data_IF_182314660494
#
_entry.id   IF_182314660494
#
_cell.length_a   1.000
_cell.length_b   1.000
_cell.length_c   1.000
_cell.angle_alpha   90.00
_cell.angle_beta   90.00
_cell.angle_gamma   90.00
#
_symmetry.space_group_name_H-M   'P 1'
#
loop_
_entity.id
_entity.type
_entity.pdbx_description
1 polymer ?
#
# COMPACT_ATOMS: atom_id res chain seq x y z
N UNK A 1 -42.94 -7.45 12.66
CA UNK A 1 -42.32 -6.16 13.02
C UNK A 1 -40.98 -6.65 13.06
N UNK A 2 -40.35 -7.21 12.22
CA UNK A 2 -39.11 -7.38 12.44
C UNK A 2 -38.35 -5.90 12.13
N UNK A 3 -37.45 -5.76 13.31
CA UNK A 3 -36.67 -4.26 13.50
C UNK A 3 -35.36 -4.24 12.85
N UNK A 4 -35.52 -3.61 11.17
CA UNK A 4 -34.65 -3.54 10.52
C UNK A 4 -33.35 -3.17 11.62
N UNK A 5 -32.46 -3.92 11.70
CA UNK A 5 -30.74 -3.88 12.02
C UNK A 5 -30.38 -3.24 11.32
N UNK A 6 -30.31 -1.99 10.35
CA UNK A 6 -29.74 -1.56 9.38
C UNK A 6 -28.11 -1.79 9.59
N UNK A 7 -27.74 -2.30 8.99
CA UNK A 7 -26.29 -2.70 8.60
C UNK A 7 -25.49 -1.30 8.56
N UNK A 8 -25.29 -1.00 9.73
CA UNK A 8 -23.95 0.13 10.14
C UNK A 8 -23.12 0.12 9.73
N UNK A 9 -22.22 -0.12 8.94
CA UNK A 9 -21.20 -0.37 8.32
C UNK A 9 -19.96 0.18 9.70
N UNK A 10 -18.69 -0.58 9.99
CA UNK A 10 -17.86 0.18 10.85
C UNK A 10 -17.79 1.72 10.17
N UNK A 11 -17.21 2.94 11.11
CA UNK A 11 -16.83 3.44 11.06
C UNK A 11 -15.64 3.31 10.18
N UNK A 12 -15.82 4.32 8.54
CA UNK A 12 -14.39 3.76 7.91
C UNK A 12 -13.74 4.96 8.39
N UNK A 13 -11.75 4.43 8.46
CA UNK A 13 -11.40 5.49 8.62
C UNK A 13 -10.76 6.76 8.01
N UNK A 14 -10.68 7.57 8.76
CA UNK A 14 -10.63 9.44 8.15
C UNK A 14 -9.20 9.53 7.16
N UNK A 15 -9.62 9.36 5.86
CA UNK A 15 -8.00 9.71 4.80
C UNK A 15 -7.98 10.99 4.60
N UNK A 16 -9.13 11.97 5.12
CA UNK A 16 -9.25 13.13 4.70
C UNK A 16 -7.59 14.51 4.80
N UNK A 17 -7.20 15.10 3.91
CA UNK A 17 -5.60 15.37 3.75
C UNK A 17 -5.91 16.78 4.97
N UNK A 18 -4.89 16.19 6.40
CA UNK A 18 -4.88 17.36 7.59
C UNK A 18 -3.84 18.49 7.02
N UNK A 19 -3.13 18.07 6.31
CA UNK A 19 -1.65 19.32 6.15
C UNK A 19 -1.65 19.97 5.12
N UNK A 20 -2.88 19.82 3.91
CA UNK A 20 -2.89 20.99 2.79
C UNK A 20 -3.38 22.52 2.63
N UNK A 21 -3.61 22.61 3.99
CA UNK A 21 -3.97 24.12 4.17
C UNK A 21 -3.00 24.61 5.39
N UNK A 22 -2.17 23.93 5.97
CA UNK A 22 -1.21 24.27 6.87
C UNK A 22 -0.62 25.84 6.27
N UNK A 23 -0.15 26.79 6.81
CA UNK A 23 0.99 27.80 6.62
C UNK A 23 2.12 26.97 7.03
N UNK A 24 3.34 27.97 6.72
CA UNK A 24 4.94 27.77 7.11
C UNK A 24 4.63 27.37 8.55
N UNK A 25 4.22 28.21 9.79
CA UNK A 25 3.92 27.83 11.08
C UNK A 25 3.43 27.16 11.62
N UNK A 26 1.83 26.85 11.08
CA UNK A 26 1.43 25.58 11.28
C UNK A 26 1.91 24.05 11.28
N UNK A 27 2.56 23.97 9.43
CA UNK A 27 3.34 22.68 9.36
C UNK A 27 4.91 22.51 10.38
N UNK A 28 5.19 23.27 10.22
CA UNK A 28 6.27 23.70 11.86
C UNK A 28 5.65 22.89 12.91
N UNK A 29 4.57 23.61 13.51
CA UNK A 29 4.03 23.14 14.96
C UNK A 29 3.51 21.91 14.78
N UNK A 30 3.17 20.92 13.63
CA UNK A 30 2.71 20.15 13.23
C UNK A 30 4.16 18.81 12.98
N UNK A 31 4.92 19.03 12.68
CA UNK A 31 6.25 18.60 12.15
C UNK A 31 6.76 18.34 13.66
N UNK A 32 6.98 19.32 15.09
CA UNK A 32 7.32 19.05 15.99
C UNK A 32 6.28 18.03 16.94
N UNK A 33 5.51 18.28 16.96
CA UNK A 33 4.15 17.34 17.63
C UNK A 33 4.19 16.39 16.95
N UNK A 34 4.07 15.82 15.75
CA UNK A 34 3.16 14.41 14.84
C UNK A 34 4.93 13.72 15.19
N UNK A 35 4.33 12.71 15.69
CA UNK A 35 5.59 11.86 15.52
C UNK A 35 4.65 10.60 14.52
N UNK A 36 5.32 9.66 13.50
CA UNK A 36 5.01 8.57 12.44
C UNK A 36 4.47 7.11 13.61
N UNK A 37 3.86 6.41 14.10
CA UNK A 37 3.54 5.49 14.80
C UNK A 37 3.64 4.74 13.93
N UNK A 38 4.88 3.38 13.60
CA UNK A 38 4.82 2.10 12.91
C UNK A 38 3.84 1.04 13.08
N UNK A 39 2.78 1.17 12.94
CA UNK A 39 1.98 -0.03 12.64
C UNK A 39 2.67 -1.05 11.39
N UNK A 40 3.16 -2.08 11.55
CA UNK A 40 3.58 -2.77 10.49
C UNK A 40 2.27 -4.08 10.10
N UNK A 41 1.95 -4.09 8.86
CA UNK A 41 1.42 -5.36 8.64
C UNK A 41 1.95 -6.22 7.37
N UNK A 42 1.65 -7.40 7.16
CA UNK A 42 2.76 -8.25 6.00
C UNK A 42 1.57 -9.39 5.55
N UNK A 43 2.31 -9.29 4.26
CA UNK A 43 1.24 -10.61 3.49
C UNK A 43 1.63 -12.14 4.12
N UNK A 44 0.96 -12.65 4.32
CA UNK A 44 0.49 -14.36 4.20
C UNK A 44 1.39 -15.36 3.33
N UNK A 45 1.07 -14.60 2.53
CA UNK A 45 1.78 -15.33 0.51
C UNK A 45 3.29 -15.52 1.32
N UNK A 46 4.00 -14.89 1.39
CA UNK A 46 5.36 -15.04 1.45
C UNK A 46 6.04 -16.05 2.80
N UNK A 47 5.17 -15.95 3.91
CA UNK A 47 5.07 -16.84 4.78
C UNK A 47 5.40 -18.09 4.45
N UNK A 48 4.95 -18.53 3.43
CA UNK A 48 5.41 -20.10 2.60
C UNK A 48 6.62 -19.74 1.65
N UNK A 49 7.47 -20.39 1.63
CA UNK A 49 9.18 -20.34 0.77
C UNK A 49 7.96 -20.79 -0.67
N UNK A 50 8.64 -19.28 -1.58
CA UNK A 50 8.39 -19.24 -3.20
C UNK A 50 9.03 -19.08 -3.82
N UNK A 51 8.58 -19.52 -5.16
CA UNK A 51 10.04 -19.86 -6.60
C UNK A 51 9.98 -18.21 -6.74
N UNK A 52 11.57 -18.39 -7.02
CA UNK A 52 11.97 -17.03 -8.03
C UNK A 52 11.87 -17.07 -9.54
N UNK A 53 11.93 -16.48 -10.59
CA UNK A 53 11.84 -16.13 -11.69
C UNK A 53 12.27 -17.19 -12.01
N UNK A 54 13.64 -17.40 -11.82
CA UNK A 54 14.91 -18.71 -12.01
C UNK A 54 15.25 -19.54 -11.10
N UNK A 55 14.09 -20.12 -10.23
CA UNK A 55 14.63 -20.90 -9.13
C UNK A 55 13.32 -21.60 -9.18
N UNK A 56 12.99 -22.56 -8.52
CA UNK A 56 12.55 -23.79 -7.75
C UNK A 56 12.22 -22.99 -6.36
N UNK A 57 10.63 -23.18 -5.84
CA UNK A 57 10.48 -23.14 -4.57
C UNK A 57 11.75 -23.15 -3.52
N UNK A 58 11.98 -22.34 -2.69
CA UNK A 58 13.42 -21.94 -1.22
C UNK A 58 13.43 -23.44 -0.41
N UNK A 59 12.34 -23.87 -0.02
CA UNK A 59 11.58 -24.65 0.71
C UNK A 59 10.27 -25.48 0.25
N UNK A 60 9.74 -26.05 1.59
CA UNK A 60 8.45 -26.50 1.26
C UNK A 60 7.27 -25.64 1.51
N UNK A 61 6.31 -25.83 0.71
CA UNK A 61 5.24 -24.90 1.58
C UNK A 61 4.57 -25.27 2.75
N UNK A 62 4.17 -24.05 3.00
CA UNK A 62 3.75 -24.28 4.52
C UNK A 62 2.20 -24.14 4.69
N UNK A 63 1.35 -25.22 5.36
CA UNK A 63 0.03 -24.92 5.46
C UNK A 63 -0.19 -23.29 5.99
N UNK A 64 -1.39 -22.94 6.18
CA UNK A 64 -1.65 -21.10 6.27
C UNK A 64 -1.82 -21.45 8.31
N UNK A 65 -1.84 -22.78 9.04
CA UNK A 65 -2.19 -23.03 10.23
C UNK A 65 -0.79 -22.22 10.98
N UNK A 66 0.49 -23.19 9.96
CA UNK A 66 1.93 -22.62 10.38
C UNK A 66 2.33 -21.48 9.85
N UNK A 67 2.09 -20.51 8.86
CA UNK A 67 2.39 -19.42 8.50
C UNK A 67 1.33 -18.42 9.44
N UNK A 68 0.91 -18.58 9.87
CA UNK A 68 0.00 -17.73 10.82
C UNK A 68 0.39 -17.92 12.34
N UNK A 69 0.59 -19.38 13.22
CA UNK A 69 1.56 -19.48 13.93
C UNK A 69 3.26 -18.68 14.37
N UNK A 70 3.83 -18.41 13.22
CA UNK A 70 4.83 -18.02 12.36
C UNK A 70 4.33 -15.95 12.96
N UNK A 71 3.26 -15.68 12.19
CA UNK A 71 2.92 -14.45 12.32
C UNK A 71 3.09 -13.73 13.84
N UNK A 72 1.76 -14.56 14.32
CA UNK A 72 1.55 -14.36 15.75
C UNK A 72 2.93 -14.20 17.01
N UNK A 73 4.18 -14.97 16.54
CA UNK A 73 5.84 -14.93 17.02
C UNK A 73 5.83 -13.60 16.78
N UNK A 74 5.46 -12.79 15.47
CA UNK A 74 5.84 -11.63 15.08
C UNK A 74 5.24 -10.07 15.88
N UNK A 75 4.41 -10.84 17.10
CA UNK A 75 3.03 -9.53 17.28
C UNK A 75 4.01 -8.81 18.22
N UNK A 76 5.17 -9.23 19.42
CA UNK A 76 5.81 -8.85 19.75
C UNK A 76 7.03 -8.03 19.13
N UNK A 77 7.34 -7.64 18.25
CA UNK A 77 8.44 -6.92 17.45
C UNK A 77 7.56 -5.80 16.59
N UNK A 78 6.56 -5.83 16.81
CA UNK A 78 5.55 -4.67 15.96
C UNK A 78 4.68 -5.27 14.82
N UNK A 79 4.26 -6.67 14.49
CA UNK A 79 3.56 -7.15 13.35
C UNK A 79 1.77 -6.78 13.75
N UNK A 80 1.06 -6.09 13.62
CA UNK A 80 -0.52 -5.53 14.19
C UNK A 80 -1.24 -5.70 13.17
N UNK A 81 -0.77 -6.10 12.13
CA UNK A 81 -1.79 -6.40 10.32
C UNK A 81 -1.06 -7.52 9.60
N UNK A 82 -2.01 -8.16 9.30
CA UNK A 82 -1.70 -9.66 8.23
C UNK A 82 -2.31 -9.08 7.30
N UNK A 83 -2.29 -9.59 6.18
CA UNK A 83 -3.03 -9.63 4.92
C UNK A 83 -2.85 -10.79 4.12
N UNK A 84 -3.98 -11.35 3.18
CA UNK A 84 -3.98 -12.48 2.61
C UNK A 84 -5.08 -12.58 1.26
N UNK A 85 -5.06 -13.47 0.26
CA UNK A 85 -5.64 -13.50 -0.98
C UNK A 85 -6.66 -14.69 -0.73
N UNK A 86 -8.01 -14.39 -1.39
CA UNK A 86 -9.13 -14.70 -1.49
C UNK A 86 -9.30 -15.60 -3.10
N UNK A 87 -9.48 -17.13 -2.65
CA UNK A 87 -9.92 -17.64 -2.14
C UNK A 87 -8.80 -18.69 -1.80
N UNK A 88 -7.45 -18.16 -1.99
CA UNK A 88 -6.08 -19.06 -1.75
C UNK A 88 -5.85 -19.09 -0.19
N UNK A 89 -5.46 -18.18 0.10
CA UNK A 89 -5.08 -18.08 2.08
C UNK A 89 -6.47 -18.29 3.03
N UNK A 90 -7.14 -17.36 2.33
CA UNK A 90 -8.54 -17.09 3.34
C UNK A 90 -10.19 -17.07 2.52
N UNK A 91 -10.69 -18.30 2.98
CA UNK A 91 -12.28 -18.56 2.43
C UNK A 91 -13.19 -18.63 3.10
N UNK A 92 -14.15 -18.90 2.78
CA UNK A 92 -15.55 -19.48 3.47
C UNK A 92 -15.30 -20.85 4.59
N UNK A 93 -14.23 -21.67 4.23
CA UNK A 93 -14.36 -22.80 5.03
C UNK A 93 -12.79 -22.39 5.52
N UNK A 94 -12.30 -21.57 5.97
CA UNK A 94 -11.48 -21.57 7.14
C UNK A 94 -11.35 -19.86 7.50
N UNK A 95 -12.40 -19.03 6.93
CA UNK A 95 -12.14 -18.07 8.07
C UNK A 95 -12.37 -18.21 9.64
N UNK A 96 -12.75 -19.08 9.85
CA UNK A 96 -12.57 -19.48 11.25
C UNK A 96 -11.87 -18.88 11.71
N UNK A 97 -10.40 -19.67 11.08
CA UNK A 97 -9.04 -19.96 11.91
C UNK A 97 -8.37 -18.09 11.59
N UNK A 98 -8.96 -17.68 10.80
CA UNK A 98 -8.69 -16.18 10.98
C UNK A 98 -9.06 -15.52 11.61
N UNK A 99 -10.66 -15.37 12.08
CA UNK A 99 -11.04 -14.91 13.33
C UNK A 99 -10.14 -15.42 15.26
N UNK A 100 -10.16 -16.58 14.83
CA UNK A 100 -9.44 -17.07 16.51
C UNK A 100 -7.74 -16.54 16.38
N UNK A 101 -7.11 -16.55 15.27
CA UNK A 101 -5.74 -16.14 15.05
C UNK A 101 -6.08 -14.64 15.81
N UNK A 102 -6.63 -13.65 14.96
CA UNK A 102 -6.53 -12.72 15.56
C UNK A 102 -6.91 -12.15 16.57
N UNK A 103 -7.80 -12.70 17.02
CA UNK A 103 -8.31 -12.75 18.75
C UNK A 103 -7.39 -13.41 19.80
N UNK A 104 -6.25 -14.00 19.37
CA UNK A 104 -5.21 -15.09 20.16
C UNK A 104 -4.25 -13.94 20.24
N UNK A 105 -3.55 -13.76 18.93
CA UNK A 105 -2.71 -12.87 18.68
C UNK A 105 -2.61 -11.60 18.77
N UNK A 106 -3.53 -10.77 18.83
CA UNK A 106 -3.89 -9.61 18.51
C UNK A 106 -3.57 -8.78 17.70
N UNK A 107 -3.37 -9.36 16.11
CA UNK A 107 -2.73 -8.91 14.96
C UNK A 107 -4.10 -9.12 14.41
N UNK A 108 -4.21 -7.83 13.53
CA UNK A 108 -5.80 -7.88 13.22
C UNK A 108 -5.98 -8.73 11.68
N UNK A 109 -6.57 -9.30 10.92
CA UNK A 109 -6.97 -9.42 9.08
C UNK A 109 -6.96 -7.80 8.73
N UNK A 110 -5.93 -7.46 8.06
CA UNK A 110 -6.28 -5.97 7.80
C UNK A 110 -6.85 -5.84 6.38
N UNK A 111 -6.40 -6.72 5.78
CA UNK A 111 -7.31 -6.66 4.11
C UNK A 111 -7.05 -8.35 3.51
N UNK A 112 -8.33 -8.87 2.73
CA UNK A 112 -8.41 -9.61 2.20
C UNK A 112 -8.87 -9.66 0.58
N UNK A 113 -7.51 -10.02 0.00
CA UNK A 113 -7.34 -9.48 -1.74
C UNK A 113 -7.74 -10.26 -3.02
N UNK A 114 -8.55 -10.08 -3.93
CA UNK A 114 -9.28 -10.87 -4.59
C UNK A 114 -7.89 -11.09 -5.65
N UNK A 115 -7.42 -12.84 -5.34
CA UNK A 115 -6.52 -13.15 -6.16
C UNK A 115 -7.23 -13.42 -7.88
N UNK A 116 -6.76 -12.34 -9.05
CA UNK A 116 -7.00 -11.89 -9.89
C UNK A 116 -6.24 -12.18 -11.02
N UNK A 117 -5.12 -13.31 -10.64
CA UNK A 117 -3.99 -13.58 -11.76
C UNK A 117 -3.52 -14.99 -11.27
N UNK A 118 -2.52 -15.45 -11.97
CA UNK A 118 -2.18 -17.22 -11.64
C UNK A 118 -3.12 -18.10 -12.77
N UNK A 119 -4.38 -18.15 -12.70
CA UNK A 119 -5.24 -18.22 -13.17
C UNK A 119 -5.31 -18.93 -14.74
N UNK A 120 -5.29 -19.78 -15.84
CA UNK A 120 -5.15 -19.51 -17.13
C UNK A 120 -6.49 -18.75 -17.62
N UNK A 121 -7.57 -18.73 -17.01
CA UNK A 121 -8.33 -17.72 -17.93
C UNK A 121 -8.37 -16.44 -17.60
N UNK A 122 -7.33 -15.59 -16.74
CA UNK A 122 -7.38 -14.36 -16.89
C UNK A 122 -6.06 -13.72 -17.07
N UNK A 123 -5.25 -15.20 -18.46
CA UNK A 123 -4.37 -14.51 -19.06
C UNK A 123 -4.31 -13.72 -20.01
N UNK A 124 -5.36 -12.89 -20.44
CA UNK A 124 -5.70 -11.95 -21.20
C UNK A 124 -6.46 -10.15 -20.37
N UNK A 125 -6.73 -10.67 -19.08
CA UNK A 125 -6.79 -9.71 -17.60
C UNK A 125 -7.92 -10.44 -17.20
N UNK A 126 -8.23 -9.79 -16.11
CA UNK A 126 -9.05 -9.90 -14.70
C UNK A 126 -10.47 -8.95 -15.38
N UNK A 127 -10.65 -8.06 -14.44
CA UNK A 127 -11.38 -7.08 -14.75
C UNK A 127 -11.49 -6.08 -16.21
N UNK A 128 -10.01 -5.85 -16.89
CA UNK A 128 -9.99 -5.81 -17.66
C UNK A 128 -10.61 -6.71 -19.35
N UNK A 129 -10.37 -8.06 -19.01
CA UNK A 129 -10.66 -9.13 -19.74
C UNK A 129 -11.54 -9.10 -20.35
N UNK A 130 -11.26 -8.70 -21.99
CA UNK A 130 -12.24 -8.46 -23.12
C UNK A 130 -13.30 -9.37 -23.22
N UNK A 131 -12.99 -10.93 -22.97
CA UNK A 131 -14.30 -12.28 -22.44
C UNK A 131 -15.12 -12.13 -21.69
N UNK A 132 -16.50 -11.49 -21.67
CA UNK A 132 -17.23 -11.30 -20.87
C UNK A 132 -17.28 -12.42 -19.73
N UNK A 133 -17.05 -13.68 -20.27
CA UNK A 133 -17.09 -15.28 -19.23
C UNK A 133 -15.86 -15.04 -18.19
N UNK A 134 -14.86 -14.62 -18.46
CA UNK A 134 -13.43 -14.35 -17.43
C UNK A 134 -13.74 -13.37 -17.14
N UNK A 135 -13.91 -12.30 -17.87
CA UNK A 135 -14.32 -10.94 -16.66
C UNK A 135 -15.27 -11.03 -15.40
N UNK A 136 -16.57 -11.70 -15.76
CA UNK A 136 -17.57 -11.67 -14.60
C UNK A 136 -17.02 -12.97 -13.56
N UNK A 137 -16.38 -14.11 -14.08
CA UNK A 137 -15.62 -14.49 -12.60
C UNK A 137 -14.43 -13.41 -12.18
N UNK A 138 -14.05 -13.06 -12.65
CA UNK A 138 -12.85 -11.53 -11.94
C UNK A 138 -14.13 -10.52 -10.85
N UNK A 139 -15.05 -10.43 -11.29
CA UNK A 139 -16.44 -9.83 -10.79
C UNK A 139 -16.55 -10.85 -9.50
N UNK A 140 -17.12 -11.57 -9.83
CA UNK A 140 -17.47 -12.63 -8.94
C UNK A 140 -16.32 -12.97 -7.87
N UNK A 141 -15.28 -13.21 -7.90
CA UNK A 141 -14.24 -13.50 -7.01
C UNK A 141 -13.70 -12.27 -6.80
N UNK A 142 -14.10 -11.25 -6.92
CA UNK A 142 -13.95 -9.66 -6.37
C UNK A 142 -14.58 -9.60 -5.01
N UNK A 143 -16.52 -9.56 -5.58
CA UNK A 143 -17.26 -9.81 -4.80
C UNK A 143 -16.91 -10.83 -3.35
N UNK A 144 -16.57 -11.91 -3.69
CA UNK A 144 -16.16 -13.06 -2.73
C UNK A 144 -15.56 -12.54 -1.66
N UNK A 145 -14.13 -11.73 -2.09
CA UNK A 145 -13.08 -10.80 -1.11
C UNK A 145 -13.54 -9.43 -0.24
N UNK A 146 -14.74 -9.24 -0.96
CA UNK A 146 -15.41 -7.96 -0.37
C UNK A 146 -16.66 -8.76 0.63
N UNK A 147 -16.49 -9.61 1.03
CA UNK A 147 -17.45 -10.32 1.61
C UNK A 147 -16.39 -10.60 2.66
N UNK A 148 -15.75 -10.82 2.36
CA UNK A 148 -15.18 -11.54 3.27
C UNK A 148 -14.07 -10.53 4.36
N UNK A 149 -14.04 -9.34 3.36
CA UNK A 149 -13.34 -7.95 4.10
C UNK A 149 -14.80 -7.66 5.01
N UNK A 150 -15.67 -7.59 4.65
CA UNK A 150 -17.22 -7.34 5.48
C UNK A 150 -17.47 -7.56 6.78
N UNK A 151 -17.26 -9.35 6.42
CA UNK A 151 -17.23 -10.01 7.59
C UNK A 151 -16.26 -10.25 8.96
N UNK A 152 -14.82 -9.36 8.19
CA UNK A 152 -14.13 -9.56 9.09
C UNK A 152 -13.56 -7.96 9.83
N UNK A 153 -14.29 -7.34 9.33
CA UNK A 153 -14.33 -5.94 9.72
C UNK A 153 -13.40 -4.99 9.23
N UNK A 154 -12.12 -5.27 8.18
CA UNK A 154 -11.41 -4.77 7.57
C UNK A 154 -12.00 -3.37 7.30
N UNK A 155 -10.26 -2.74 7.59
CA UNK A 155 -10.77 -1.22 6.89
C UNK A 155 -10.52 -0.98 5.59
N UNK A 156 -10.18 -1.87 4.69
CA UNK A 156 -9.95 -2.04 2.91
C UNK A 156 -9.74 -3.40 2.81
N UNK A 157 -10.30 -3.42 1.28
CA UNK A 157 -9.59 -4.66 -0.02
C UNK A 157 -8.55 -4.01 -0.74
N UNK A 158 -7.74 -4.71 -0.48
CA UNK A 158 -6.43 -4.41 -1.64
C UNK A 158 -6.84 -4.90 -2.59
N UNK A 159 -6.73 -4.47 -3.92
CA UNK A 159 -6.75 -4.73 -5.42
C UNK A 159 -5.56 -4.34 -6.28
N UNK A 160 -5.32 -5.78 -6.31
CA UNK A 160 -3.82 -5.43 -7.50
C UNK A 160 -4.08 -5.89 -8.92
N UNK A 161 -3.91 -5.12 -10.09
CA UNK A 161 -4.11 -5.72 -11.33
C UNK A 161 -3.90 -6.97 -11.78
N UNK A 162 -2.45 -7.52 -11.34
CA UNK A 162 -1.89 -8.08 -11.39
C UNK A 162 -1.46 -8.32 -12.87
N UNK A 163 -2.31 -9.05 -14.48
CA UNK A 163 -2.12 -9.35 -15.53
C UNK A 163 -3.27 -8.30 -16.31
N UNK A 164 -3.64 -7.35 -15.48
CA UNK A 164 -4.76 -6.47 -16.41
C UNK A 164 -3.42 -5.05 -17.23
N UNK A 165 -3.18 -6.25 -18.44
CA UNK A 165 -2.16 -5.18 -19.12
C UNK A 165 -2.14 -5.58 -20.35
N UNK A 166 -1.15 -5.12 -21.53
CA UNK A 166 -0.98 -5.66 -22.71
C UNK A 166 0.65 -5.80 -23.26
N UNK A 167 0.78 -6.43 -24.72
CA UNK A 167 1.99 -6.44 -24.93
C UNK A 167 2.31 -5.66 -26.05
N UNK A 168 0.85 -5.60 -26.41
CA UNK A 168 1.06 -4.99 -28.23
C UNK A 168 -0.08 -3.72 -28.37
N UNK A 169 0.14 -2.95 -28.77
CA UNK A 169 -0.99 -1.39 -28.48
C UNK A 169 -1.83 -1.44 -29.91
N UNK A 170 -1.34 -1.87 -30.62
CA UNK A 170 -2.32 -2.09 -32.08
C UNK A 170 -3.37 -2.27 -32.09
N UNK A 171 -4.25 -1.03 -32.27
CA UNK A 171 -5.91 -1.92 -32.61
C UNK A 171 -6.48 -1.98 -30.75
N UNK A 172 -5.93 -2.02 -29.99
CA UNK A 172 -6.16 -1.66 -29.01
C UNK A 172 -7.25 -0.68 -28.33
N UNK A 173 -8.25 -0.85 -27.99
CA UNK A 173 -9.24 0.07 -27.15
C UNK A 173 -8.79 0.62 -25.59
N UNK A 174 -7.95 1.42 -25.34
CA UNK A 174 -7.44 1.86 -24.09
C UNK A 174 -8.62 2.37 -23.00
N UNK A 175 -9.46 2.86 -23.65
CA UNK A 175 -10.68 3.76 -23.06
C UNK A 175 -11.95 2.52 -22.90
N UNK A 176 -11.97 1.54 -23.64
CA UNK A 176 -12.79 0.23 -23.38
C UNK A 176 -12.07 -0.60 -22.28
N UNK A 177 -10.93 -0.71 -22.56
CA UNK A 177 -10.32 -1.32 -21.34
C UNK A 177 -10.49 -0.97 -20.06
N UNK A 178 -10.18 0.38 -19.63
CA UNK A 178 -9.93 1.11 -18.74
C UNK A 178 -11.72 1.21 -17.90
N UNK A 179 -12.12 1.22 -18.93
CA UNK A 179 -13.51 1.15 -18.82
C UNK A 179 -14.24 -0.16 -18.10
N UNK A 180 -14.00 -0.81 -19.00
CA UNK A 180 -13.97 -2.85 -18.09
C UNK A 180 -13.62 -2.83 -16.52
N UNK A 181 -12.25 -2.44 -16.86
CA UNK A 181 -11.97 -2.57 -15.10
C UNK A 181 -12.15 -1.63 -14.01
N UNK A 182 -12.55 -0.51 -14.27
CA UNK A 182 -13.54 0.39 -13.67
C UNK A 182 -14.91 0.02 -13.65
N UNK A 183 -15.70 -0.20 -14.31
CA UNK A 183 -17.15 -0.82 -14.49
C UNK A 183 -17.12 -2.21 -13.52
N UNK A 184 -16.38 -3.06 -13.73
CA UNK A 184 -16.53 -4.21 -13.01
C UNK A 184 -15.88 -3.95 -11.60
N UNK A 185 -14.97 -2.90 -11.22
CA UNK A 185 -14.92 -2.68 -9.95
C UNK A 185 -15.71 -2.03 -8.83
N UNK A 186 -16.15 -1.02 -9.58
CA UNK A 186 -17.68 -0.70 -9.14
C UNK A 186 -18.72 -1.22 -9.30
N UNK A 187 -19.28 -2.56 -9.94
CA UNK A 187 -19.96 -3.66 -9.89
C UNK A 187 -19.79 -4.22 -8.08
N UNK A 188 -18.49 -4.76 -8.63
CA UNK A 188 -18.62 -5.54 -7.00
C UNK A 188 -18.50 -4.82 -5.84
N UNK A 189 -17.92 -3.56 -5.75
CA UNK A 189 -18.15 -2.65 -4.60
C UNK A 189 -19.89 -2.37 -4.36
N UNK A 190 -20.59 -2.00 -5.93
CA UNK A 190 -22.07 -1.66 -5.11
C UNK A 190 -22.64 -2.86 -4.79
N UNK A 191 -21.86 -4.35 -5.28
CA UNK A 191 -22.62 -5.86 -5.01
C UNK A 191 -22.40 -6.34 -2.99
N UNK A 192 -20.72 -5.20 -2.91
CA UNK A 192 -20.61 -5.57 -1.27
C UNK A 192 -20.63 -3.82 -0.59
N UNK A 193 -21.39 -3.20 -0.47
CA UNK A 193 -21.44 -2.08 -0.04
C UNK A 193 -20.74 -1.53 1.33
N UNK A 194 -20.14 -0.12 1.14
CA UNK A 194 -19.59 -0.07 2.25
C UNK A 194 -18.07 -0.26 2.63
N UNK A 195 -17.84 -1.39 2.00
CA UNK A 195 -16.28 -1.89 1.72
C UNK A 195 -15.66 -0.83 1.28
N UNK A 196 -14.21 -0.29 1.79
CA UNK A 196 -12.94 0.81 0.94
C UNK A 196 -11.86 -0.43 0.09
N UNK A 197 -12.01 0.29 -1.43
CA UNK A 197 -11.00 -0.60 -1.92
C UNK A 197 -9.87 0.17 -2.04
N UNK A 198 -8.45 -0.09 -1.77
CA UNK A 198 -7.23 -0.07 -2.04
C UNK A 198 -6.69 -0.47 -3.09
N UNK A 199 -6.44 0.17 -4.09
CA UNK A 199 -5.89 -0.28 -5.51
C UNK A 199 -4.16 -0.08 -5.47
N UNK A 200 -3.90 -0.88 -5.93
CA UNK A 200 -2.08 -1.16 -5.72
C UNK A 200 -1.68 -1.14 -7.35
N UNK A 201 -1.36 0.08 -7.91
CA UNK A 201 -0.73 0.14 -8.93
C UNK A 201 0.87 -0.61 -9.08
N UNK A 202 0.97 -1.19 -10.56
CA UNK A 202 1.85 -2.11 -10.93
C UNK A 202 2.74 -1.69 -12.87
N UNK A 203 3.65 -1.00 -12.95
CA UNK A 203 3.50 -0.29 -14.16
C UNK A 203 3.71 -1.34 -15.30
N UNK A 204 3.92 -2.70 -14.62
CA UNK A 204 4.71 -4.07 -15.78
C UNK A 204 4.64 -4.82 -15.21
N UNK A 205 4.92 -6.29 -15.85
CA UNK A 205 5.54 -6.94 -15.68
C UNK A 205 4.00 -7.65 -14.32
N UNK A 206 3.25 -9.42 -14.93
CA UNK A 206 4.14 -9.66 -16.36
C UNK A 206 3.87 -9.31 -17.44
N UNK A 207 3.00 -8.49 -17.55
CA UNK A 207 2.82 -7.89 -19.05
C UNK A 207 3.65 -6.59 -19.23
N UNK A 208 4.06 -6.09 -20.70
CA UNK A 208 5.05 -5.14 -20.62
C UNK A 208 4.40 -3.54 -20.31
N UNK A 209 3.21 -3.40 -20.58
CA UNK A 209 2.63 -2.41 -19.43
C UNK A 209 0.76 -3.16 -19.08
N UNK A 210 0.93 -2.40 -17.81
CA UNK A 210 -0.55 -2.93 -17.00
C UNK A 210 -1.39 -1.35 -16.82
N UNK A 211 -2.62 -1.65 -16.80
CA UNK A 211 -3.31 -0.64 -16.75
C UNK A 211 -3.32 0.01 -15.24
N UNK A 212 -3.91 1.34 -15.54
CA UNK A 212 -3.66 2.20 -14.51
C UNK A 212 -2.04 1.92 -13.41
N UNK A 213 -0.90 1.73 -14.32
CA UNK A 213 0.08 1.17 -13.77
C UNK A 213 1.08 2.28 -12.64
N UNK A 214 0.56 3.62 -13.04
CA UNK A 214 1.37 4.59 -12.17
C UNK A 214 0.08 4.88 -10.89
N UNK A 215 1.07 5.61 -9.81
CA UNK A 215 0.20 6.33 -8.69
C UNK A 215 -1.06 7.07 -9.30
N UNK A 216 -0.93 8.10 -10.13
CA UNK A 216 -1.42 9.16 -10.62
C UNK A 216 -2.79 8.33 -11.63
N UNK A 217 -2.33 7.39 -12.04
CA UNK A 217 -3.27 7.16 -13.03
C UNK A 217 -4.11 5.87 -11.92
N UNK A 218 -3.68 5.26 -10.67
CA UNK A 218 -4.97 4.92 -9.83
C UNK A 218 -5.79 5.99 -9.26
N UNK A 219 -4.98 6.98 -8.94
CA UNK A 219 -5.76 7.88 -8.58
C UNK A 219 -7.26 8.70 -9.34
N UNK A 220 -6.82 8.64 -10.74
CA UNK A 220 -7.83 8.31 -11.74
C UNK A 220 -8.74 7.54 -11.52
N UNK A 221 -8.35 6.52 -11.72
CA UNK A 221 -8.95 5.06 -11.33
C UNK A 221 -10.54 5.00 -10.52
N UNK A 222 -9.99 5.73 -9.27
CA UNK A 222 -10.62 6.11 -8.36
C UNK A 222 -11.75 6.98 -8.19
N UNK A 223 -11.69 8.31 -9.11
CA UNK A 223 -11.95 9.00 -9.46
C UNK A 223 -13.72 8.22 -10.39
N UNK A 224 -12.86 7.87 -11.49
CA UNK A 224 -13.97 7.14 -12.50
C UNK A 224 -14.17 5.54 -11.62
N UNK A 225 -14.13 5.22 -10.64
CA UNK A 225 -14.57 4.14 -10.09
C UNK A 225 -16.60 5.03 -9.15
N UNK A 226 -15.97 5.19 -8.25
CA UNK A 226 -16.45 6.08 -7.82
C UNK A 226 -17.96 6.90 -8.18
N UNK A 227 -17.05 7.83 -9.20
CA UNK A 227 -18.45 7.98 -10.71
C UNK A 227 -19.32 7.26 -11.37
N UNK A 228 -19.26 5.83 -10.78
CA UNK A 228 -19.86 4.71 -11.38
C UNK A 228 -20.86 3.80 -10.16
N UNK A 229 -20.08 4.06 -8.79
CA UNK A 229 -21.28 3.72 -7.97
C UNK A 229 -22.38 4.28 -7.48
N UNK A 230 -23.39 3.24 -7.26
CA UNK A 230 -25.05 3.63 -7.16
C UNK A 230 -25.63 3.27 -6.14
N UNK A 231 -24.48 2.12 -4.89
CA UNK A 231 -25.43 1.41 -4.03
C UNK A 231 -25.58 2.42 -2.82
N UNK A 232 -26.75 3.11 -2.36
CA UNK A 232 -26.90 4.01 -1.27
C UNK A 232 -25.88 4.19 -0.40
N UNK A 233 -25.72 3.06 0.40
CA UNK A 233 -24.55 2.84 1.56
C UNK A 233 -22.93 3.77 0.55
N UNK A 234 -22.60 3.08 -0.34
CA UNK A 234 -21.80 3.93 -1.14
C UNK A 234 -21.78 5.45 -1.51
N UNK A 235 -22.83 6.10 -1.77
CA UNK A 235 -23.63 7.15 -2.12
C UNK A 235 -23.64 7.95 -1.39
N UNK A 236 -23.60 7.34 0.00
CA UNK A 236 -23.99 8.17 1.16
C UNK A 236 -22.94 8.28 1.75
N UNK A 237 -21.64 7.35 2.07
CA UNK A 237 -20.26 7.39 2.83
C UNK A 237 -19.67 8.79 1.73
N UNK A 238 -19.62 8.39 0.45
CA UNK A 238 -19.07 9.29 -0.48
C UNK A 238 -19.59 10.84 -0.32
N UNK A 239 -20.71 11.07 -0.05
CA UNK A 239 -21.64 12.55 0.52
C UNK A 239 -21.05 12.70 1.95
N UNK A 240 -20.78 11.52 3.03
CA UNK A 240 -20.09 11.98 4.31
C UNK A 240 -18.49 12.53 3.95
N UNK A 241 -17.80 12.46 2.60
CA UNK A 241 -16.59 13.13 2.41
C UNK A 241 -15.46 11.62 2.84
N UNK A 242 -16.01 10.32 2.36
CA UNK A 242 -14.82 9.57 2.60
C UNK A 242 -14.72 8.98 0.92
N UNK A 243 -13.52 8.69 0.58
CA UNK A 243 -13.31 8.19 -0.77
C UNK A 243 -13.67 6.88 -0.35
N UNK A 244 -14.01 6.00 -1.39
CA UNK A 244 -13.79 4.34 -1.58
C UNK A 244 -13.28 3.85 -2.12
N UNK A 245 -12.92 3.97 -3.58
CA UNK A 245 -11.63 3.47 -4.00
C UNK A 245 -10.38 4.52 -3.79
N UNK A 246 -9.37 4.23 -3.12
CA UNK A 246 -7.83 4.83 -2.44
C UNK A 246 -7.21 3.55 -2.86
N UNK A 247 -6.13 4.20 -2.60
CA UNK A 247 -4.72 3.72 -3.05
C UNK A 247 -3.68 2.42 -2.18
N UNK A 248 -2.75 1.65 -2.45
CA UNK A 248 -2.18 0.97 -1.66
C UNK A 248 -0.62 1.46 -2.82
N UNK A 249 -0.21 2.37 -3.10
CA UNK A 249 1.27 2.24 -3.55
C UNK A 249 2.28 1.66 -2.92
N UNK A 250 2.90 0.48 -3.72
CA UNK A 250 3.95 -0.42 -3.07
C UNK A 250 5.05 0.62 -3.45
N UNK A 251 6.56 0.39 -2.95
CA UNK A 251 7.61 1.50 -3.17
C UNK A 251 8.31 0.74 -4.12
N UNK A 252 8.27 -0.62 -4.30
CA UNK A 252 9.02 -1.30 -5.43
C UNK A 252 8.26 -1.21 -7.15
N UNK A 253 6.73 -1.10 -6.93
CA UNK A 253 5.98 -0.49 -8.08
C UNK A 253 6.48 0.50 -8.81
N UNK A 254 6.24 2.01 -7.57
CA UNK A 254 6.86 3.14 -8.09
C UNK A 254 8.38 3.42 -8.45
N UNK A 255 9.20 2.47 -8.02
CA UNK A 255 10.47 2.39 -8.44
C UNK A 255 10.58 2.11 -9.95
N UNK A 256 9.93 0.94 -9.91
CA UNK A 256 9.92 0.26 -10.90
C UNK A 256 9.50 1.37 -12.55
N UNK A 257 8.20 1.72 -12.00
CA UNK A 257 7.67 2.98 -13.37
C UNK A 257 8.56 4.81 -12.80
N UNK A 258 10.20 4.54 -12.61
CA UNK A 258 10.68 5.31 -12.75
C UNK A 258 9.85 7.08 -11.89
N UNK A 259 9.04 6.41 -10.76
CA UNK A 259 8.46 7.74 -10.42
C UNK A 259 9.43 8.19 -9.05
N UNK A 260 9.30 9.19 -8.65
CA UNK A 260 9.99 10.10 -7.19
C UNK A 260 8.87 9.36 -6.10
N UNK A 261 9.61 8.28 -5.19
CA UNK A 261 8.46 7.58 -4.12
C UNK A 261 7.29 9.15 -3.01
N UNK A 262 8.66 9.81 -2.62
CA UNK A 262 7.65 11.02 -2.05
C UNK A 262 6.84 11.81 -2.55
N UNK A 263 6.81 12.35 -4.08
CA UNK A 263 6.47 12.72 -4.45
C UNK A 263 4.89 11.55 -5.27
N UNK A 264 5.35 10.44 -5.31
CA UNK A 264 3.95 9.66 -5.90
C UNK A 264 3.43 9.45 -4.81
N UNK A 265 3.67 9.46 -3.78
CA UNK A 265 2.86 8.84 -2.92
C UNK A 265 2.09 10.84 -2.11
N UNK A 266 2.39 11.53 -2.76
CA UNK A 266 1.87 12.69 -2.32
C UNK A 266 0.66 12.87 -3.19
N UNK A 267 0.25 12.40 -3.93
CA UNK A 267 -1.42 12.16 -5.00
C UNK A 267 -1.96 11.69 -4.17
N UNK A 268 -1.93 10.43 -3.71
CA UNK A 268 -3.48 10.13 -3.05
C UNK A 268 -3.22 10.18 -1.31
N UNK A 269 -2.06 10.88 -1.21
CA UNK A 269 -2.26 11.99 0.36
C UNK A 269 -3.02 13.27 -0.03
N UNK A 270 -2.70 13.56 -1.13
CA UNK A 270 -3.79 14.95 -1.38
C UNK A 270 -5.20 14.92 -1.40
N UNK A 271 -5.58 13.57 -2.01
CA UNK A 271 -6.66 13.68 -2.78
C UNK A 271 -7.73 12.94 -1.20
N UNK A 272 -7.09 12.43 -0.35
CA UNK A 272 -7.53 11.73 0.70
C UNK A 272 -7.97 10.39 0.55
N UNK A 273 -6.71 9.88 -0.08
CA UNK A 273 -6.91 8.29 -0.95
C UNK A 273 -5.85 7.16 -0.37
N UNK A 274 -4.57 7.81 -0.03
CA UNK A 274 -4.02 6.67 0.97
C UNK A 274 -4.57 5.84 1.92
N UNK A 275 -5.37 4.96 1.42
CA UNK A 275 -5.62 4.02 2.43
C UNK A 275 -4.40 3.17 3.17
N UNK A 276 -3.55 2.58 2.60
CA UNK A 276 -2.29 1.40 2.56
C UNK A 276 -1.27 2.46 2.26
N UNK A 277 -0.36 1.19 2.16
CA UNK A 277 1.10 1.23 1.16
C UNK A 277 1.86 0.19 1.80
N UNK A 278 2.43 -0.75 0.87
CA UNK A 278 3.23 -1.55 0.53
C UNK A 278 5.17 -1.33 0.65
N UNK A 279 5.81 -1.88 1.80
CA UNK A 279 7.40 -1.62 1.87
C UNK A 279 8.07 -2.45 1.34
N UNK A 280 8.56 -2.74 0.43
CA UNK A 280 9.87 -3.34 0.37
C UNK A 280 11.71 -2.30 0.20
N UNK A 281 12.10 -2.67 -1.13
CA UNK A 281 13.04 -2.11 -1.86
C UNK A 281 13.65 -2.63 -3.01
N UNK A 282 14.30 -1.66 -4.21
CA UNK A 282 14.70 -2.45 -5.50
C UNK A 282 15.48 -1.36 -6.11
N UNK A 283 16.18 -1.51 -6.83
CA UNK A 283 17.10 -1.02 -7.83
C UNK A 283 15.58 0.15 -8.74
N UNK A 284 16.12 1.21 -9.09
CA UNK A 284 15.16 1.99 -9.74
C UNK A 284 15.00 1.32 -11.00
N UNK A 285 13.27 1.23 -11.56
CA UNK A 285 13.56 0.47 -13.37
C UNK A 285 13.61 -0.44 -13.41
N UNK A 286 13.97 -1.29 -11.94
CA UNK A 286 14.04 -3.14 -12.49
C UNK A 286 12.51 -3.61 -12.34
N UNK A 287 13.09 -5.36 -12.30
CA UNK A 287 11.54 -6.05 -12.13
C UNK A 287 11.57 -6.07 -11.46
N UNK A 288 10.08 -6.35 -10.49
CA UNK A 288 9.59 -6.40 -8.85
C UNK A 288 10.52 -7.58 -8.52
N UNK A 289 11.05 -7.54 -7.49
CA UNK A 289 12.25 -7.84 -6.93
C UNK A 289 11.81 -8.24 -5.44
N UNK A 290 10.88 -7.27 -4.48
CA UNK A 290 10.66 -7.74 -3.34
C UNK A 290 11.86 -7.70 -2.21
N UNK A 291 12.95 -6.65 -2.44
CA UNK A 291 13.72 -6.83 -1.44
C UNK A 291 13.01 -6.29 -0.32
N UNK A 292 13.95 -6.91 0.95
CA UNK A 292 13.63 -6.48 2.27
C UNK A 292 13.53 -4.91 2.44
N UNK A 293 13.05 -4.55 3.08
CA UNK A 293 13.07 -3.03 3.19
C UNK A 293 14.39 -2.21 3.79
N UNK A 294 15.30 -1.33 3.10
CA UNK A 294 16.34 -0.86 3.02
C UNK A 294 17.56 -1.87 2.90
N UNK A 295 17.37 -2.36 1.99
CA UNK A 295 18.37 -3.46 1.25
C UNK A 295 19.18 -2.98 0.09
N UNK A 296 18.45 -1.77 -0.48
CA UNK A 296 18.98 -0.48 -1.66
C UNK A 296 17.89 0.55 -1.33
N UNK A 297 18.51 1.22 -1.22
CA UNK A 297 18.66 3.22 -1.55
C UNK A 297 17.98 3.10 -0.35
N UNK A 298 18.58 3.21 1.05
CA UNK A 298 17.65 3.20 2.31
C UNK A 298 17.26 5.19 2.39
N UNK A 299 18.04 5.92 1.75
CA UNK A 299 17.73 7.18 1.53
C UNK A 299 16.69 7.67 1.19
N UNK A 300 15.59 6.63 0.20
CA UNK A 300 14.64 6.84 -0.60
C UNK A 300 13.37 6.85 0.80
N UNK A 301 13.71 5.91 1.57
CA UNK A 301 12.32 6.24 2.47
C UNK A 301 12.53 6.83 3.56
N UNK A 302 13.77 7.81 3.58
CA UNK A 302 13.27 8.79 4.46
C UNK A 302 12.75 10.05 4.01
N UNK A 303 12.99 10.33 2.85
CA UNK A 303 12.15 11.51 2.13
C UNK A 303 10.45 11.01 2.10
N UNK A 304 10.31 9.70 1.82
CA UNK A 304 8.77 9.26 1.91
C UNK A 304 8.44 9.51 3.23
N UNK A 305 9.31 8.75 4.62
CA UNK A 305 8.50 9.00 5.55
C UNK A 305 8.34 10.59 6.06
N UNK A 306 9.39 11.51 5.72
CA UNK A 306 9.20 12.89 5.54
C UNK A 306 7.56 13.39 4.82
N UNK A 307 7.17 12.47 3.83
CA UNK A 307 6.37 13.02 3.39
C UNK A 307 4.91 12.59 4.42
N UNK A 308 5.15 11.41 4.79
CA UNK A 308 4.14 10.35 5.57
C UNK A 308 3.68 11.71 6.78
N UNK A 309 4.72 12.05 7.39
CA UNK A 309 5.05 12.77 8.53
C UNK A 309 4.21 13.97 8.15
N UNK A 310 4.60 14.54 7.33
CA UNK A 310 3.94 15.85 6.82
C UNK A 310 2.51 16.04 6.46
N UNK A 311 2.05 14.72 5.96
CA UNK A 311 0.87 14.51 6.00
C UNK A 311 -0.05 14.32 7.52
N UNK A 312 0.48 13.90 8.01
CA UNK A 312 -0.17 13.29 9.20
C UNK A 312 -0.58 11.80 9.48
N UNK A 313 0.56 10.88 8.24
CA UNK A 313 -0.52 10.19 8.06
C UNK A 313 -0.45 9.09 9.36
N UNK A 314 -1.31 7.97 9.61
CA UNK A 314 -1.74 7.15 10.47
C UNK A 314 -2.12 5.45 10.47
N UNK A 315 -1.92 5.33 9.23
CA UNK A 315 -2.01 3.97 8.98
C UNK A 315 -1.07 3.31 9.08
N UNK A 316 -1.20 1.76 8.34
CA UNK A 316 -0.06 0.59 8.45
C UNK A 316 0.62 0.61 7.30
N UNK A 317 2.17 0.32 7.45
CA UNK A 317 2.99 -0.39 6.54
C UNK A 317 2.96 -1.54 6.45
N UNK A 318 2.62 -1.90 5.54
CA UNK A 318 2.52 -3.37 4.90
C UNK A 318 3.88 -3.36 4.47
N UNK A 319 4.69 -4.92 5.03
CA UNK A 319 6.15 -5.51 4.40
C UNK A 319 5.52 -6.28 3.04
N UNK A 320 5.81 -6.24 1.76
CA UNK A 320 5.65 -6.90 1.11
C UNK A 320 7.45 -7.15 0.13
N UNK A 321 7.36 -8.38 0.75
CA UNK A 321 8.85 -9.49 0.82
C UNK A 321 9.17 -10.78 -0.57
N UNK A 322 9.68 -10.77 -0.60
CA UNK A 322 10.39 -12.18 -1.30
C UNK A 322 11.49 -12.57 -0.56
N UNK A 323 11.26 -13.08 0.72
CA UNK A 323 12.78 -13.28 1.62
C UNK A 323 13.63 -14.12 1.31
N UNK A 324 13.23 -15.42 -0.13
CA UNK A 324 14.21 -16.04 -0.38
C UNK A 324 14.29 -17.24 0.65
N UNK A 325 15.60 -17.29 0.70
CA UNK A 325 15.99 -18.17 1.48
C UNK A 325 16.40 -17.59 2.96
N UNK A 326 16.02 -16.32 3.29
CA UNK A 326 16.21 -15.57 4.53
C UNK A 326 14.74 -16.37 5.72
N UNK A 327 14.78 -17.07 6.56
CA UNK A 327 13.64 -16.93 7.28
C UNK A 327 12.98 -15.84 7.28
N UNK A 328 11.23 -15.92 7.00
CA UNK A 328 10.85 -14.97 7.18
C UNK A 328 10.25 -14.12 8.42
N UNK A 329 10.65 -14.30 9.60
CA UNK A 329 10.99 -13.90 10.71
C UNK A 329 12.18 -13.07 10.40
N UNK A 330 13.09 -13.72 10.31
CA UNK A 330 14.15 -12.51 10.75
C UNK A 330 14.05 -11.50 9.38
N UNK A 331 13.55 -11.59 8.33
CA UNK A 331 13.92 -10.63 7.01
C UNK A 331 12.71 -9.88 7.25
N UNK A 332 11.54 -9.60 7.74
CA UNK A 332 10.94 -8.98 8.42
C UNK A 332 11.32 -8.49 9.87
N UNK A 333 11.75 -8.92 10.73
CA UNK A 333 12.38 -7.89 11.72
C UNK A 333 13.55 -7.33 11.22
N UNK A 334 14.35 -7.23 10.54
CA UNK A 334 15.27 -6.55 9.39
C UNK A 334 14.70 -5.39 9.05
N UNK A 335 13.44 -5.68 7.97
CA UNK A 335 12.45 -4.35 7.48
C UNK A 335 12.06 -3.78 8.24
N UNK A 336 11.86 -4.03 9.87
CA UNK A 336 11.19 -3.61 10.55
C UNK A 336 12.14 -2.50 11.33
N UNK A 337 13.33 -3.12 11.74
CA UNK A 337 14.37 -2.47 12.16
C UNK A 337 14.87 -1.09 11.19
N UNK A 338 15.32 -1.76 9.71
CA UNK A 338 15.30 -0.47 8.96
C UNK A 338 14.03 0.68 8.81
N UNK A 339 13.04 0.02 8.91
CA UNK A 339 11.98 1.26 8.82
C UNK A 339 12.05 2.37 9.80
N UNK A 340 12.49 1.53 11.19
CA UNK A 340 12.43 2.36 12.49
C UNK A 340 13.65 3.28 12.25
N UNK A 341 14.55 2.51 12.13
CA UNK A 341 16.29 3.31 12.19
C UNK A 341 16.24 4.83 11.01
N UNK A 342 15.16 4.47 10.02
CA UNK A 342 14.81 6.07 9.12
C UNK A 342 13.82 6.48 9.43
N UNK A 343 12.89 5.98 10.43
CA UNK A 343 11.63 6.90 11.25
C UNK A 343 12.41 7.68 12.39
N UNK A 344 13.28 7.11 12.80
CA UNK A 344 14.34 7.87 14.06
C UNK A 344 14.92 8.98 13.31
N UNK A 345 15.80 9.24 12.44
CA UNK A 345 16.60 9.37 11.61
C UNK A 345 15.57 11.21 10.99
N UNK A 346 14.27 10.81 9.87
CA UNK A 346 13.16 11.78 10.20
C UNK A 346 12.83 12.65 11.23
N UNK A 347 12.30 11.78 12.41
CA UNK A 347 12.87 12.27 13.74
C UNK A 347 13.42 13.63 14.28
N UNK A 348 14.71 13.12 13.97
CA UNK A 348 15.34 13.83 14.72
C UNK A 348 15.94 14.97 13.94
N UNK A 349 15.71 15.16 12.68
CA UNK A 349 15.87 16.51 11.38
C UNK A 349 15.62 17.85 12.28
N UNK A 350 15.94 18.95 12.01
CA UNK A 350 15.75 20.46 11.84
C UNK A 350 15.05 20.91 10.70
N UNK A 351 13.56 20.48 11.31
CA UNK A 351 12.04 20.98 10.43
C UNK A 351 12.45 22.17 10.03
N UNK A 352 12.76 22.88 10.80
CA UNK A 352 12.33 24.86 10.34
C UNK A 352 13.46 25.12 9.96
N UNK A 353 15.07 24.31 9.64
CA UNK A 353 15.74 24.54 8.98
C UNK A 353 15.33 24.17 7.76
N UNK A 354 14.58 23.09 7.56
CA UNK A 354 14.31 22.61 6.26
C UNK A 354 13.15 23.16 5.54
N UNK A 355 12.41 23.86 6.09
CA UNK A 355 11.14 24.38 5.71
C UNK A 355 12.05 25.43 5.16
N UNK A 356 12.78 26.54 6.18
CA UNK A 356 13.03 27.78 5.97
C UNK A 356 14.45 27.59 4.64
N UNK A 357 14.56 26.32 4.63
CA UNK A 357 15.81 26.47 2.89
C UNK A 357 14.49 25.89 2.08
N UNK A 358 13.27 25.37 1.97
CA UNK A 358 12.81 25.55 0.88
C UNK A 358 12.03 26.92 0.56
N UNK A 359 11.91 27.39 1.73
CA UNK A 359 11.23 28.99 1.17
C UNK A 359 12.16 30.03 0.64
N UNK A 360 13.29 29.68 0.99
CA UNK A 360 14.35 30.44 0.02
C UNK A 360 15.70 29.66 -0.97
N UNK A 361 15.24 29.01 -1.75
CA UNK A 361 16.04 27.38 -2.41
C UNK A 361 17.24 28.59 -2.96
N UNK A 362 17.11 29.57 -3.34
CA UNK A 362 18.60 30.37 -4.17
C UNK A 362 19.41 30.46 -2.69
N UNK A 363 19.31 30.50 -1.70
CA UNK A 363 20.24 31.29 -0.84
C UNK A 363 20.71 29.69 0.07
N UNK A 364 19.79 28.97 -0.12
CA UNK A 364 19.99 27.44 1.35
C UNK A 364 19.99 26.22 0.54
N UNK A 365 20.52 26.57 -1.03
CA UNK A 365 20.82 25.06 -1.54
C UNK A 365 22.10 24.30 -1.11
N UNK A 366 21.88 22.92 -0.69
CA UNK A 366 23.15 22.55 -0.19
C UNK A 366 22.70 22.29 1.31
N UNK A 367 21.73 22.84 2.03
CA UNK A 367 21.33 22.84 2.99
C UNK A 367 20.92 21.86 3.80
N UNK A 368 19.90 21.34 3.07
CA UNK A 368 19.44 20.47 3.17
C UNK A 368 20.05 19.02 3.11
N UNK A 369 21.05 19.01 2.31
CA UNK A 369 21.66 17.70 1.83
C UNK A 369 22.82 17.48 2.81
N UNK A 370 23.18 19.18 3.92
CA UNK A 370 23.86 19.20 5.28
C UNK A 370 23.28 18.62 5.96
N UNK A 371 22.68 18.64 5.85
CA UNK A 371 21.32 18.02 6.92
C UNK A 371 20.90 16.48 7.35
N UNK A 372 20.88 16.11 6.24
CA UNK A 372 20.49 14.70 5.69
C UNK A 372 21.92 13.86 5.97
N UNK A 373 22.88 14.66 5.68
CA UNK A 373 24.69 13.68 6.31
C UNK A 373 24.85 14.14 7.03
N UNK A 374 24.39 15.14 7.90
CA UNK A 374 24.78 15.04 9.03
C UNK A 374 23.68 14.00 10.37
N UNK A 375 22.43 13.51 9.65
CA UNK A 375 21.27 12.65 10.66
C UNK A 375 21.98 11.13 10.26
N UNK A 376 22.68 11.21 8.63
CA UNK A 376 22.98 9.91 8.58
C UNK A 376 24.58 9.50 8.82
N UNK A 377 25.20 10.26 9.41
CA UNK A 377 26.45 10.17 10.18
C UNK A 377 26.51 9.48 11.19
N UNK A 378 27.22 8.48 12.01
CA UNK A 378 28.20 8.17 12.94
C UNK A 378 28.31 9.51 13.95
N UNK A 379 27.61 8.97 15.06
CA UNK A 379 28.24 10.52 16.48
C UNK A 379 29.96 10.33 15.89
N UNK A 380 30.54 9.68 16.16
CA UNK A 380 31.95 9.80 15.37
C UNK A 380 32.74 10.44 14.48
N UNK A 381 31.62 10.70 13.37
CA UNK A 381 32.73 10.87 12.43
C UNK A 381 32.35 12.73 12.88
N UNK A 382 33.96 13.33 11.66
CA UNK A 382 34.11 14.64 12.11
C UNK A 382 33.72 15.29 10.58
N UNK A 383 32.54 16.41 10.81
CA UNK A 383 32.03 16.71 9.82
C UNK A 383 32.54 18.29 10.02
N UNK A 384 32.59 18.94 9.25
CA UNK A 384 32.83 20.24 8.85
C UNK A 384 31.39 21.34 9.72
N UNK A 385 31.56 22.27 10.16
CA UNK A 385 31.34 23.03 10.70
C UNK A 385 29.60 23.66 9.62
N UNK A 386 28.68 22.98 10.10
CA UNK A 386 27.26 23.69 9.56
C UNK A 386 27.16 25.19 8.88
N UNK A 387 27.66 25.61 7.74
CA UNK A 387 27.11 27.37 7.53
C UNK A 387 25.80 27.87 8.30
N UNK A 388 26.03 29.19 9.22
CA UNK A 388 24.11 29.21 9.29
C UNK A 388 23.37 29.89 7.67
N UNK A 389 22.38 29.44 7.97
CA UNK A 389 21.40 29.90 6.79
C UNK A 389 21.44 31.58 7.18
N UNK A 390 21.96 32.37 5.91
CA UNK A 390 21.87 33.52 5.83
C UNK A 390 20.35 33.91 4.48
N UNK A 391 19.43 34.47 5.31
CA UNK A 391 18.50 34.76 4.46
C UNK A 391 18.22 36.21 4.29
#
# INVERSE_FOLDING_TARGET
MHTDQQNVAPPLPDLRPQALERDSQGMLAHLKSFSLDLKFSAGIWFFSPAASRFHGPYGPALPIDARLEIAAGLAKDGLKGIEAHYPNEINEDNIGLWKSFAASSGIRVLTVIPFLFWDSEFEFGSLSNPDEGARRRAIDRTIGALRMNKELGTDFAIVWPGIDGYEQGFGLDYAAARRRFASGLAEAMDACPGVRIAFEPKPYEPRGRILYGTTPEGVLLGRDVEAMLRAPLNINLMKAGHRLCCMNPEVGHVLMGFEDLAYAFSWPLSEGRLAHSHWNSQPLGNYDQDLGVGAVSPEQLESLLYTLKMHGYRGYYGIDINPERVPVDVALRNSFDAMRAARDRVESLDHESILAAHAAPGRARGYIDALLTRARAPHSTRLSPLAPLRF
#
